data_IF_513732550544
#
_entry.id   IF_513732550544
#
_cell.length_a   1.000
_cell.length_b   1.000
_cell.length_c   1.000
_cell.angle_alpha   90.00
_cell.angle_beta   90.00
_cell.angle_gamma   90.00
#
_symmetry.space_group_name_H-M   'P 1'
#
loop_
_entity.id
_entity.type
_entity.pdbx_description
1 polymer ?
#
# COMPACT_ATOMS: atom_id res chain seq x y z
N UNK A 1 9.26 45.00 -11.11
CA UNK A 1 8.27 44.55 -11.67
C UNK A 1 8.70 44.26 -13.66
N UNK A 2 8.18 43.84 -14.80
CA UNK A 2 8.23 43.60 -15.92
C UNK A 2 8.47 44.97 -16.58
N UNK A 3 7.34 45.79 -16.03
CA UNK A 3 7.65 47.43 -16.59
C UNK A 3 8.79 48.48 -16.16
N UNK A 4 9.61 47.41 -15.31
CA UNK A 4 10.91 47.92 -14.76
C UNK A 4 12.38 48.19 -15.82
N UNK A 5 11.65 46.86 -16.26
CA UNK A 5 12.86 46.59 -17.46
C UNK A 5 13.49 47.38 -18.57
N UNK A 6 14.75 47.46 -18.53
CA UNK A 6 15.59 48.54 -19.17
C UNK A 6 15.53 47.78 -20.57
N UNK A 7 14.80 48.90 -21.84
CA UNK A 7 14.98 48.53 -22.95
C UNK A 7 16.02 49.58 -24.09
N UNK A 8 16.45 50.72 -23.63
CA UNK A 8 17.31 51.08 -23.87
C UNK A 8 17.70 52.91 -23.92
N UNK A 9 18.52 52.98 -23.85
CA UNK A 9 19.35 54.11 -23.03
C UNK A 9 18.99 55.76 -24.75
N UNK A 10 18.19 56.62 -24.91
CA UNK A 10 17.89 57.36 -25.82
C UNK A 10 19.43 58.33 -25.75
N UNK A 11 19.52 59.16 -27.06
CA UNK A 11 20.98 59.68 -26.85
C UNK A 11 20.92 61.57 -25.86
N UNK A 12 19.72 61.36 -25.43
CA UNK A 12 19.69 62.29 -23.76
C UNK A 12 20.45 61.40 -22.58
N UNK A 13 20.49 60.48 -22.70
CA UNK A 13 20.71 59.68 -21.54
C UNK A 13 20.10 58.88 -20.52
N UNK A 14 18.31 59.24 -21.03
CA UNK A 14 17.82 58.63 -20.40
C UNK A 14 17.39 57.42 -20.84
N UNK A 15 17.17 56.57 -19.57
CA UNK A 15 16.90 54.93 -19.51
C UNK A 15 15.20 54.71 -19.66
N UNK A 16 14.97 54.30 -20.82
CA UNK A 16 13.54 54.11 -21.21
C UNK A 16 13.34 52.24 -20.76
N UNK A 17 12.14 52.38 -20.10
CA UNK A 17 11.79 51.47 -19.60
C UNK A 17 10.60 50.59 -20.26
N UNK A 18 10.68 49.26 -20.18
CA UNK A 18 8.94 48.80 -20.71
C UNK A 18 7.63 49.77 -20.13
N UNK A 19 7.39 49.95 -19.08
CA UNK A 19 6.74 50.21 -18.63
C UNK A 19 6.13 52.41 -19.60
N UNK A 20 7.34 52.83 -19.96
CA UNK A 20 7.09 53.78 -20.56
C UNK A 20 6.67 53.95 -22.31
N UNK A 21 6.21 52.30 -22.40
CA UNK A 21 5.93 52.48 -23.94
C UNK A 21 4.60 51.00 -23.67
N UNK A 22 4.42 50.62 -23.08
CA UNK A 22 3.68 49.55 -23.10
C UNK A 22 2.83 48.98 -21.41
N UNK A 23 1.66 48.89 -21.30
CA UNK A 23 0.72 48.69 -20.05
C UNK A 23 1.72 47.04 -20.09
N UNK A 24 2.06 47.43 -18.57
CA UNK A 24 2.03 45.49 -18.70
C UNK A 24 1.22 45.21 -17.27
N UNK A 25 0.45 43.94 -17.99
CA UNK A 25 -0.54 43.43 -16.92
C UNK A 25 -0.28 42.11 -17.15
N UNK A 26 -1.12 41.25 -15.50
CA UNK A 26 -1.08 39.89 -15.64
C UNK A 26 -1.94 39.78 -16.05
N UNK A 27 -2.94 38.60 -16.98
CA UNK A 27 -3.74 38.47 -17.20
C UNK A 27 -3.96 36.85 -17.42
N UNK A 28 -4.68 36.51 -16.64
CA UNK A 28 -5.00 34.73 -17.22
C UNK A 28 -4.71 34.63 -18.95
N UNK A 29 -4.23 33.55 -19.09
CA UNK A 29 -3.90 32.83 -20.68
C UNK A 29 -5.25 32.66 -21.37
N UNK A 30 -4.82 32.97 -22.81
CA UNK A 30 -6.38 32.79 -23.21
C UNK A 30 -6.24 31.36 -23.74
N UNK A 31 -7.66 31.11 -23.80
CA UNK A 31 -8.08 29.51 -23.97
C UNK A 31 -7.40 28.34 -22.81
N UNK A 32 -7.21 28.77 -21.73
CA UNK A 32 -6.65 27.89 -19.93
C UNK A 32 -7.77 27.57 -19.94
N UNK A 33 -8.00 25.82 -19.74
CA UNK A 33 -9.12 24.98 -19.60
C UNK A 33 -9.79 25.52 -17.84
N UNK A 34 -10.92 25.74 -18.14
CA UNK A 34 -11.84 26.14 -17.02
C UNK A 34 -12.46 24.62 -16.68
N UNK A 35 -11.55 24.14 -15.54
CA UNK A 35 -12.44 23.20 -14.27
C UNK A 35 -13.54 24.00 -13.89
N UNK A 36 -14.98 23.15 -13.41
CA UNK A 36 -15.53 23.31 -12.54
C UNK A 36 -16.02 22.16 -11.55
N UNK A 37 -16.14 22.46 -9.93
CA UNK A 37 -17.14 21.33 -9.51
C UNK A 37 -18.06 21.80 -8.77
N UNK A 38 -19.33 21.13 -9.34
CA UNK A 38 -20.66 21.37 -8.92
C UNK A 38 -20.90 22.72 -9.18
N UNK A 39 -21.04 23.39 -10.31
CA UNK A 39 -21.01 25.05 -10.71
C UNK A 39 -19.52 26.20 -10.07
N UNK A 40 -18.95 25.59 -9.15
CA UNK A 40 -18.34 26.48 -8.06
C UNK A 40 -16.51 26.38 -9.37
N UNK A 41 -15.91 27.13 -9.30
CA UNK A 41 -14.50 27.13 -10.04
C UNK A 41 -13.43 26.50 -9.16
N UNK A 42 -12.50 25.90 -10.17
CA UNK A 42 -11.80 24.78 -9.07
C UNK A 42 -10.86 24.64 -10.07
N UNK A 43 -9.68 24.30 -9.32
CA UNK A 43 -8.61 23.67 -9.69
C UNK A 43 -7.96 22.71 -9.62
N UNK A 44 -7.56 21.72 -10.59
CA UNK A 44 -7.18 20.02 -10.69
C UNK A 44 -6.21 20.05 -10.12
N UNK A 45 -5.63 19.35 -9.06
CA UNK A 45 -4.49 19.15 -8.97
C UNK A 45 -4.06 17.19 -9.00
N UNK A 46 -3.21 16.85 -9.73
CA UNK A 46 -2.64 15.14 -9.75
C UNK A 46 -1.54 15.28 -8.93
N UNK A 47 -2.09 14.65 -8.02
CA UNK A 47 -0.84 13.59 -7.18
C UNK A 47 -0.16 12.59 -7.97
N UNK A 48 0.60 12.24 -8.21
CA UNK A 48 1.44 11.93 -8.77
C UNK A 48 2.41 11.31 -7.93
N UNK A 49 3.11 9.47 -8.09
CA UNK A 49 3.70 8.95 -6.60
C UNK A 49 5.06 8.36 -7.93
N UNK A 50 6.15 8.10 -7.09
CA UNK A 50 6.78 7.20 -8.13
C UNK A 50 6.42 5.84 -7.80
N UNK A 51 6.46 4.88 -8.65
CA UNK A 51 6.11 3.60 -8.45
C UNK A 51 7.14 2.56 -7.34
N UNK A 52 8.23 3.02 -7.26
CA UNK A 52 9.05 2.00 -6.25
C UNK A 52 8.65 2.62 -4.62
N UNK A 53 7.66 3.66 -4.69
CA UNK A 53 7.20 3.92 -3.18
C UNK A 53 6.14 2.85 -2.52
N UNK A 54 5.51 3.45 -1.03
CA UNK A 54 4.19 2.31 -0.79
C UNK A 54 3.08 3.35 -0.76
N UNK A 55 2.39 2.89 -1.55
CA UNK A 55 0.83 3.42 -1.74
C UNK A 55 -0.14 3.88 -0.53
N UNK A 56 0.13 3.00 0.16
CA UNK A 56 -0.14 3.46 1.82
C UNK A 56 0.21 4.19 2.50
N UNK A 57 1.61 4.67 2.55
CA UNK A 57 2.62 5.02 3.11
C UNK A 57 2.18 6.94 2.37
N UNK A 58 2.14 6.75 0.96
CA UNK A 58 2.29 7.90 0.50
C UNK A 58 0.74 8.88 0.70
N UNK A 59 -0.39 7.74 0.49
CA UNK A 59 -1.73 8.16 1.25
C UNK A 59 -1.65 8.99 2.59
N UNK A 60 -0.70 8.37 3.75
CA UNK A 60 -0.79 9.11 4.58
C UNK A 60 -0.12 10.21 4.89
N UNK A 61 0.86 10.06 4.19
CA UNK A 61 1.58 11.40 4.48
C UNK A 61 0.94 12.84 3.32
N UNK A 62 -0.11 12.11 2.46
CA UNK A 62 -1.20 13.26 1.83
C UNK A 62 -1.85 13.60 2.41
N UNK A 63 -2.88 12.63 3.84
CA UNK A 63 -3.50 13.07 4.06
C UNK A 63 -3.41 13.66 5.40
N UNK A 64 -2.27 13.41 6.31
CA UNK A 64 -1.69 14.97 6.89
C UNK A 64 -1.41 15.71 6.61
N UNK A 65 -0.83 15.79 5.21
CA UNK A 65 -0.61 17.29 4.61
C UNK A 65 -1.96 18.10 4.45
N UNK A 66 -3.06 17.33 4.18
CA UNK A 66 -4.16 17.86 4.16
C UNK A 66 -4.76 18.30 5.17
N UNK A 67 -4.74 17.87 6.71
CA UNK A 67 -4.84 18.05 7.76
C UNK A 67 -3.77 19.10 8.22
N UNK A 68 -3.18 19.77 7.70
CA UNK A 68 -2.40 20.60 7.90
C UNK A 68 -2.76 21.89 7.17
N UNK A 69 -3.38 21.81 5.50
CA UNK A 69 -3.38 22.79 4.73
C UNK A 69 -4.82 22.97 5.39
N UNK A 70 -5.95 22.58 5.35
CA UNK A 70 -7.20 22.97 5.42
C UNK A 70 -7.71 23.89 6.14
N UNK A 71 -6.90 24.02 7.59
CA UNK A 71 -7.32 25.40 8.50
C UNK A 71 -6.83 26.11 7.98
N UNK A 72 -5.48 26.50 7.09
CA UNK A 72 -4.68 27.74 6.67
C UNK A 72 -5.15 28.09 5.30
N UNK A 73 -6.36 27.82 5.00
CA UNK A 73 -6.84 28.35 3.54
C UNK A 73 -7.89 29.52 3.97
N UNK A 74 -7.65 30.65 2.72
CA UNK A 74 -8.44 31.40 2.94
C UNK A 74 -10.34 31.22 3.21
N UNK A 75 -11.04 32.20 3.50
CA UNK A 75 -12.59 32.66 3.26
C UNK A 75 -12.43 31.81 1.88
N UNK A 76 -13.79 31.04 1.70
CA UNK A 76 -14.19 30.63 0.23
C UNK A 76 -13.32 29.68 -0.39
N UNK A 77 -12.36 29.00 0.01
CA UNK A 77 -12.11 27.68 -1.08
C UNK A 77 -11.79 26.78 -0.12
N UNK A 78 -11.66 25.70 -0.75
CA UNK A 78 -11.94 24.19 -0.10
C UNK A 78 -11.33 23.27 -1.40
N UNK A 79 -10.50 22.28 -0.36
CA UNK A 79 -10.15 21.37 -1.09
C UNK A 79 -10.78 20.11 -0.83
N UNK A 80 -11.40 19.43 -2.34
CA UNK A 80 -12.03 18.03 -2.24
C UNK A 80 -11.43 16.85 -2.99
N UNK A 81 -11.37 15.97 -2.35
CA UNK A 81 -9.87 15.29 -2.64
C UNK A 81 -11.13 14.35 -3.11
N UNK A 82 -10.98 13.37 -4.54
CA UNK A 82 -11.57 12.42 -5.41
C UNK A 82 -10.47 11.93 -6.20
N UNK A 83 -11.11 10.68 -6.21
CA UNK A 83 -10.43 9.17 -6.86
C UNK A 83 -9.67 8.80 -5.92
N UNK A 84 -9.77 8.80 -4.59
CA UNK A 84 -8.74 7.92 -3.60
C UNK A 84 -8.66 6.79 -4.25
N UNK A 85 -7.73 6.59 -4.61
CA UNK A 85 -7.56 5.03 -5.06
C UNK A 85 -6.85 4.26 -4.03
N UNK A 86 -6.28 4.40 -2.95
CA UNK A 86 -5.62 4.12 -1.98
C UNK A 86 -6.67 3.99 -1.06
N UNK A 87 -7.90 4.09 -0.75
CA UNK A 87 -8.88 3.84 -0.34
C UNK A 87 -9.34 2.26 -0.24
N UNK A 88 -9.73 2.08 -1.52
CA UNK A 88 -9.96 1.09 -2.68
C UNK A 88 -8.85 -0.25 -1.81
N UNK A 89 -7.45 0.27 -2.62
CA UNK A 89 -6.79 -0.61 -2.02
C UNK A 89 -6.41 -1.14 -0.66
N UNK A 90 -6.78 -0.23 0.37
CA UNK A 90 -6.97 -0.52 1.66
C UNK A 90 -8.29 -1.01 2.09
N UNK A 91 -9.63 -1.18 1.26
CA UNK A 91 -10.59 -1.53 2.19
C UNK A 91 -10.22 -3.08 1.18
N UNK A 92 -10.03 -3.14 0.08
CA UNK A 92 -9.47 -4.27 -0.29
C UNK A 92 -8.51 -5.32 0.37
N UNK A 93 -7.69 -4.73 1.16
CA UNK A 93 -6.79 -4.88 2.11
C UNK A 93 -7.89 -6.17 3.25
N UNK A 94 -8.62 -5.04 3.63
CA UNK A 94 -9.13 -5.48 5.17
C UNK A 94 -9.88 -6.47 4.53
N UNK A 95 -10.96 -6.65 3.64
CA UNK A 95 -11.40 -7.36 3.02
C UNK A 95 -10.62 -8.69 3.07
N UNK A 96 -9.59 -8.85 2.53
CA UNK A 96 -8.81 -10.03 2.38
C UNK A 96 -8.60 -10.47 3.57
N UNK A 97 -8.04 -9.73 4.41
CA UNK A 97 -7.46 -10.28 6.00
C UNK A 97 -8.52 -10.43 6.84
N UNK A 98 -9.68 -9.82 6.71
CA UNK A 98 -10.99 -10.59 7.16
C UNK A 98 -11.51 -11.82 6.90
N UNK A 99 -11.33 -11.91 5.45
CA UNK A 99 -11.93 -13.55 4.69
C UNK A 99 -10.82 -14.26 5.10
N UNK A 100 -8.92 -14.03 5.11
CA UNK A 100 -7.87 -14.94 5.62
C UNK A 100 -8.06 -15.40 6.81
N UNK A 101 -8.31 -14.40 7.81
CA UNK A 101 -8.83 -14.82 9.24
C UNK A 101 -9.83 -15.90 9.53
N UNK A 102 -11.25 -15.42 8.97
CA UNK A 102 -12.03 -16.32 8.67
C UNK A 102 -11.45 -17.44 8.46
N UNK A 103 -11.01 -17.80 7.28
CA UNK A 103 -10.58 -19.23 6.71
C UNK A 103 -9.90 -19.60 7.74
N UNK A 104 -8.42 -18.98 8.17
CA UNK A 104 -7.62 -19.91 9.52
C UNK A 104 -8.63 -20.06 10.32
N UNK A 105 -9.20 -19.10 10.76
CA UNK A 105 -10.21 -20.06 11.79
C UNK A 105 -10.95 -21.55 11.79
N UNK A 106 -11.54 -21.76 10.18
CA UNK A 106 -12.16 -22.76 10.06
C UNK A 106 -11.09 -23.43 9.61
N UNK A 107 -9.88 -23.48 8.99
CA UNK A 107 -8.78 -24.39 8.97
C UNK A 107 -8.80 -24.93 10.17
N UNK A 108 -8.09 -24.27 11.58
CA UNK A 108 -7.60 -24.45 12.58
C UNK A 108 -8.79 -25.37 12.95
N UNK A 109 -10.24 -25.06 13.05
CA UNK A 109 -11.09 -26.07 13.84
C UNK A 109 -11.20 -27.28 13.00
N UNK A 110 -10.87 -27.38 11.83
CA UNK A 110 -11.23 -28.14 10.40
C UNK A 110 -9.73 -29.56 11.11
N UNK A 111 -8.79 -28.57 11.44
CA UNK A 111 -7.32 -29.48 12.31
C UNK A 111 -7.59 -30.33 13.38
N UNK A 112 -8.06 -29.40 14.75
CA UNK A 112 -8.73 -29.90 15.73
C UNK A 112 -9.66 -30.84 15.65
N UNK A 113 -10.58 -31.10 14.62
CA UNK A 113 -11.67 -31.92 14.25
C UNK A 113 -10.95 -33.19 13.84
N UNK A 114 -10.14 -33.39 12.68
CA UNK A 114 -9.69 -34.18 12.43
C UNK A 114 -8.42 -34.68 13.03
N UNK A 115 -7.48 -34.08 13.13
CA UNK A 115 -6.07 -34.55 13.20
C UNK A 115 -5.84 -34.69 15.32
N UNK A 116 -4.83 -35.53 15.66
CA UNK A 116 -4.52 -35.21 17.30
C UNK A 116 -4.20 -34.18 17.39
N UNK A 117 -4.33 -33.70 18.29
CA UNK A 117 -4.67 -32.41 18.97
C UNK A 117 -3.31 -31.62 19.29
N UNK A 118 -2.39 -32.96 19.51
CA UNK A 118 -0.86 -32.44 19.40
C UNK A 118 0.07 -32.03 18.20
N UNK A 119 -0.66 -32.85 17.02
CA UNK A 119 -0.19 -32.61 15.75
C UNK A 119 -0.57 -31.31 15.29
N UNK A 120 -2.20 -30.90 15.17
CA UNK A 120 -2.80 -29.86 15.13
C UNK A 120 -2.46 -28.62 15.87
N UNK A 121 -1.88 -29.17 16.78
CA UNK A 121 -0.97 -27.18 17.60
C UNK A 121 0.36 -27.66 17.28
N UNK A 122 1.19 -28.39 16.72
CA UNK A 122 2.81 -27.92 16.02
C UNK A 122 2.35 -27.54 14.72
N UNK A 123 0.79 -27.96 14.08
CA UNK A 123 0.79 -27.37 12.78
C UNK A 123 0.30 -25.90 12.89
N UNK A 124 -0.61 -25.62 13.60
CA UNK A 124 -1.37 -24.04 13.52
C UNK A 124 -0.25 -23.16 14.21
N UNK A 125 1.32 -23.72 14.87
CA UNK A 125 2.22 -22.60 15.34
C UNK A 125 3.21 -22.91 14.02
N UNK A 126 3.16 -23.31 13.17
CA UNK A 126 3.86 -23.40 11.72
C UNK A 126 3.29 -22.42 10.97
N UNK A 127 1.99 -22.10 11.13
CA UNK A 127 1.38 -21.16 10.09
C UNK A 127 1.75 -19.38 10.30
N UNK A 128 1.82 -18.82 11.61
CA UNK A 128 2.41 -17.65 12.01
C UNK A 128 3.77 -17.71 11.86
N UNK A 129 4.41 -18.45 12.07
CA UNK A 129 5.67 -18.69 11.74
C UNK A 129 6.63 -18.33 10.00
N UNK A 130 5.50 -19.36 9.29
CA UNK A 130 5.77 -19.20 8.00
C UNK A 130 5.44 -17.79 7.74
N UNK A 131 4.44 -17.38 7.99
CA UNK A 131 3.94 -16.14 7.66
C UNK A 131 4.56 -14.82 8.03
N UNK A 132 5.17 -14.58 9.32
CA UNK A 132 6.20 -13.56 9.34
C UNK A 132 7.29 -14.09 8.55
N UNK A 133 7.76 -14.67 8.60
CA UNK A 133 9.23 -15.24 7.50
C UNK A 133 8.77 -14.99 6.24
N UNK A 134 7.88 -15.32 5.76
CA UNK A 134 7.38 -14.74 4.55
C UNK A 134 7.73 -13.11 4.17
N UNK A 135 6.84 -12.32 5.27
CA UNK A 135 6.93 -10.90 5.36
C UNK A 135 8.56 -10.14 5.74
N UNK A 136 9.05 -11.01 6.28
CA UNK A 136 10.62 -10.95 6.61
C UNK A 136 11.29 -10.86 5.51
N UNK A 137 10.97 -12.07 4.30
CA UNK A 137 11.80 -11.75 3.27
C UNK A 137 11.27 -10.90 1.83
N UNK A 138 10.20 -10.25 1.98
CA UNK A 138 9.11 -8.96 1.67
C UNK A 138 9.36 -8.08 1.72
N UNK A 139 9.85 -7.87 3.29
CA UNK A 139 10.51 -6.70 3.55
C UNK A 139 12.36 -6.55 3.16
N UNK A 140 12.82 -7.45 3.58
CA UNK A 140 13.98 -7.43 2.42
C UNK A 140 14.52 -7.19 1.43
N UNK A 141 13.67 -7.85 0.64
CA UNK A 141 13.51 -7.89 -0.63
C UNK A 141 13.25 -6.37 -1.81
N UNK A 142 12.33 -5.67 -0.67
CA UNK A 142 11.65 -4.53 -0.68
C UNK A 142 11.01 -3.98 -1.47
N UNK A 143 9.99 -5.35 -1.32
CA UNK A 143 8.76 -5.61 -1.43
C UNK A 143 7.95 -4.85 -1.39
N UNK A 144 6.49 -4.79 -1.91
CA UNK A 144 5.26 -3.92 -0.80
C UNK A 144 3.81 -4.59 -0.92
N UNK A 145 3.17 -4.37 0.19
CA UNK A 145 1.95 -4.67 0.54
C UNK A 145 1.20 -4.33 -0.80
N UNK A 146 0.94 -5.67 -2.19
CA UNK A 146 0.18 -5.06 -2.45
C UNK A 146 -0.95 -6.19 -2.77
N UNK A 147 -1.41 -6.38 -3.43
CA UNK A 147 -2.99 -7.19 -3.65
C UNK A 147 -2.03 -8.73 -4.74
N UNK A 148 -1.56 -8.42 -5.50
CA UNK A 148 -0.69 -9.11 -5.84
C UNK A 148 0.21 -10.45 -4.94
N UNK A 149 1.07 -9.66 -3.76
CA UNK A 149 1.59 -9.96 -2.52
C UNK A 149 0.96 -10.82 -1.60
N UNK A 150 0.01 -10.48 -1.16
CA UNK A 150 -1.50 -10.56 -0.45
C UNK A 150 -1.91 -12.65 -0.86
N UNK A 151 -2.03 -12.17 -2.41
CA UNK A 151 -2.80 -12.97 -3.37
C UNK A 151 -1.66 -14.43 -2.54
N UNK A 152 -0.33 -13.79 -3.40
CA UNK A 152 0.92 -15.07 -3.71
C UNK A 152 1.03 -15.35 -1.86
N UNK A 153 0.81 -14.87 -0.93
CA UNK A 153 0.79 -15.04 0.43
C UNK A 153 -0.26 -15.98 0.86
N UNK A 154 -1.46 -15.88 0.75
CA UNK A 154 -2.47 -16.85 1.34
C UNK A 154 -2.13 -18.24 0.19
N UNK A 155 -2.15 -17.77 -1.40
CA UNK A 155 -1.65 -19.68 -1.72
C UNK A 155 -0.12 -20.06 -1.33
N UNK A 156 0.41 -19.59 -0.65
CA UNK A 156 1.75 -20.24 -0.37
C UNK A 156 1.50 -20.76 0.90
N UNK A 157 0.66 -19.85 1.52
CA UNK A 157 0.02 -20.51 3.20
C UNK A 157 -0.57 -21.76 2.78
N UNK A 158 -1.42 -21.83 1.53
CA UNK A 158 -2.04 -23.15 1.65
C UNK A 158 -1.16 -24.38 1.53
N UNK A 159 -0.10 -23.98 0.52
CA UNK A 159 1.53 -25.11 0.48
C UNK A 159 1.69 -25.28 1.40
N UNK A 160 2.16 -24.78 2.22
CA UNK A 160 3.33 -24.72 3.41
C UNK A 160 2.43 -25.50 4.34
N UNK A 161 0.98 -25.47 4.91
CA UNK A 161 0.27 -25.78 5.87
C UNK A 161 -0.20 -27.12 5.33
N UNK A 162 -0.60 -27.65 4.14
CA UNK A 162 -0.66 -28.58 3.74
C UNK A 162 0.89 -29.85 4.09
N UNK A 163 2.07 -29.42 3.24
CA UNK A 163 2.67 -30.15 3.89
C UNK A 163 3.35 -30.30 5.15
N UNK A 164 2.85 -29.46 6.33
CA UNK A 164 3.56 -29.67 7.43
C UNK A 164 1.54 -30.21 8.21
N UNK A 165 0.94 -30.50 8.01
CA UNK A 165 -0.26 -31.78 8.37
C UNK A 165 0.28 -32.94 7.96
N UNK A 166 0.87 -33.33 6.26
CA UNK A 166 1.63 -34.33 6.11
C UNK A 166 2.48 -35.01 6.90
N UNK A 167 3.74 -34.18 6.82
CA UNK A 167 4.51 -34.37 8.05
C UNK A 167 4.39 -34.54 9.14
N UNK A 168 3.58 -34.52 9.91
CA UNK A 168 3.10 -34.53 11.20
C UNK A 168 2.09 -35.17 11.51
N UNK A 169 1.35 -36.08 10.66
CA UNK A 169 0.34 -37.30 10.46
C UNK A 169 1.27 -38.77 10.24
N UNK A 170 2.17 -38.32 9.65
CA UNK A 170 3.30 -39.17 9.34
C UNK A 170 4.48 -39.94 10.34
N UNK A 171 4.63 -38.62 10.91
CA UNK A 171 5.53 -38.81 11.85
C UNK A 171 4.67 -38.97 13.29
N UNK A 172 3.32 -38.65 13.49
CA UNK A 172 2.81 -39.79 14.27
C UNK A 172 2.35 -41.28 14.45
N UNK A 173 2.22 -41.66 12.72
CA UNK A 173 1.57 -42.95 12.10
C UNK A 173 3.40 -43.70 12.43
N UNK A 174 4.52 -43.03 12.24
CA UNK A 174 5.76 -43.99 13.24
C UNK A 174 5.92 -44.39 14.21
N UNK A 175 5.27 -43.00 14.86
CA UNK A 175 5.40 -43.46 16.44
C UNK A 175 4.22 -44.36 17.08
N UNK A 176 3.11 -44.18 16.36
CA UNK A 176 2.01 -45.67 16.84
C UNK A 176 2.49 -47.10 15.96
N UNK A 177 3.61 -46.68 15.35
CA UNK A 177 4.36 -48.15 14.90
C UNK A 177 5.74 -48.64 15.51
N UNK A 178 5.42 -47.91 16.53
CA UNK A 178 6.30 -48.32 17.79
C UNK A 178 8.30 -48.00 17.70
N UNK A 179 8.24 -46.71 16.44
CA UNK A 179 9.69 -46.32 16.27
C UNK A 179 9.79 -45.29 17.59
N UNK A 180 10.68 -45.04 18.09
CA UNK A 180 11.82 -44.44 18.54
C UNK A 180 10.93 -42.44 17.83
N UNK A 181 10.74 -41.90 18.83
CA UNK A 181 10.32 -40.30 18.42
C UNK A 181 11.70 -39.80 17.36
N UNK A 182 12.77 -39.98 18.05
CA UNK A 182 13.69 -39.57 16.63
C UNK A 182 13.62 -40.24 15.33
N UNK A 183 13.78 -41.53 15.33
CA UNK A 183 13.03 -42.01 13.86
C UNK A 183 12.11 -41.73 13.22
N UNK A 184 11.00 -41.93 14.35
CA UNK A 184 9.58 -41.39 13.58
C UNK A 184 9.80 -40.04 12.94
N UNK A 185 10.33 -39.04 13.84
CA UNK A 185 10.44 -37.57 12.92
C UNK A 185 11.08 -37.57 11.70
N UNK A 186 12.44 -38.46 11.56
CA UNK A 186 13.29 -38.58 10.17
C UNK A 186 12.25 -39.14 9.74
N UNK A 187 11.73 -40.28 9.39
CA UNK A 187 10.43 -40.78 8.75
C UNK A 187 9.67 -40.20 8.06
N UNK A 188 9.12 -39.14 9.27
CA UNK A 188 7.89 -38.05 8.29
C UNK A 188 8.84 -36.85 8.07
N UNK A 189 9.83 -36.66 7.85
CA UNK A 189 10.61 -35.90 7.67
C UNK A 189 11.15 -35.99 6.26
N UNK A 190 11.29 -37.47 5.28
CA UNK A 190 11.90 -37.87 3.91
C UNK A 190 10.60 -38.32 2.96
N UNK A 191 9.41 -37.87 3.27
CA UNK A 191 8.44 -38.06 2.44
C UNK A 191 8.28 -37.23 1.32
#
# INVERSE_FOLDING_TARGET
>A
GFEEMPLFTDSSGRLLRVGDLAEVERRPQEDEPYITVNGQPAIEMLMMRTESEDTLRTARIFTQWLEDVRPRLPQGVSIKVYNERWKHLRDRINLLLENGISGLILVIATLFLFLNVRVAFWVTVGIPVSFLATLAVLYLTGGTINMISLFALIMALGIIVDDAIVVGEDTLTHLEMGESAERASVGGARR
#
